data_IF_704000631098
#
_entry.id   IF_704000631098
#
_cell.length_a   1.000
_cell.length_b   1.000
_cell.length_c   1.000
_cell.angle_alpha   90.00
_cell.angle_beta   90.00
_cell.angle_gamma   90.00
#
_symmetry.space_group_name_H-M   'P 1'
#
loop_
_entity.id
_entity.type
_entity.pdbx_description
1 polymer ?
#
# COMPACT_ATOMS: atom_id res chain seq x y z
N UNK A 1 20.44 -7.89 -27.16
CA UNK A 1 18.78 -7.45 -26.86
C UNK A 1 18.31 -5.91 -26.49
N UNK A 2 18.16 -5.14 -27.29
CA UNK A 2 17.83 -4.17 -26.91
C UNK A 2 16.41 -3.84 -26.05
N UNK A 3 16.32 -3.11 -25.09
CA UNK A 3 14.79 -3.49 -24.51
C UNK A 3 14.11 -2.17 -25.05
N UNK A 4 13.42 -2.36 -26.51
CA UNK A 4 13.05 -1.61 -26.79
C UNK A 4 11.71 -1.60 -26.69
N UNK A 5 10.75 -0.89 -26.14
CA UNK A 5 8.97 -1.41 -25.59
C UNK A 5 8.26 -2.54 -24.68
N UNK A 6 8.72 -2.98 -24.12
CA UNK A 6 8.29 -4.06 -23.55
C UNK A 6 6.99 -3.67 -22.10
N UNK A 7 5.84 -3.28 -22.46
CA UNK A 7 4.71 -2.73 -21.70
C UNK A 7 4.51 -2.88 -20.53
N UNK A 8 5.25 -3.85 -19.50
CA UNK A 8 4.66 -4.27 -18.03
C UNK A 8 6.04 -3.32 -17.57
N UNK A 9 7.49 -3.25 -18.30
CA UNK A 9 8.41 -2.50 -17.53
C UNK A 9 8.41 -1.24 -18.11
N UNK A 10 7.68 -0.19 -19.55
CA UNK A 10 7.21 1.00 -19.78
C UNK A 10 6.47 1.36 -18.45
N UNK A 11 4.86 0.70 -18.11
CA UNK A 11 3.80 0.49 -16.68
C UNK A 11 4.45 0.95 -15.72
N UNK A 12 5.63 -0.16 -15.00
CA UNK A 12 6.45 -0.05 -13.89
C UNK A 12 7.32 1.48 -13.69
N UNK A 13 8.06 1.64 -14.88
CA UNK A 13 8.60 2.57 -14.73
C UNK A 13 7.65 3.76 -14.63
N UNK A 14 6.59 3.98 -15.39
CA UNK A 14 6.47 5.40 -15.30
C UNK A 14 5.05 5.66 -14.08
N UNK A 15 5.55 4.22 -13.18
CA UNK A 15 4.49 4.33 -11.97
C UNK A 15 4.32 6.11 -11.25
N UNK A 16 3.43 6.43 -11.03
CA UNK A 16 2.85 7.51 -10.55
C UNK A 16 1.68 7.45 -9.46
N UNK A 17 1.56 7.78 -7.74
CA UNK A 17 0.42 8.20 -7.10
C UNK A 17 -0.39 8.83 -7.30
N UNK A 18 -1.46 8.53 -7.74
CA UNK A 18 -2.32 9.33 -8.29
C UNK A 18 -3.16 9.96 -6.99
N UNK A 19 -3.80 10.80 -6.61
CA UNK A 19 -4.90 11.14 -5.45
C UNK A 19 -5.78 12.47 -5.75
N UNK A 20 -6.33 12.47 -7.33
CA UNK A 20 -7.01 13.20 -8.09
C UNK A 20 -7.68 11.99 -9.04
N UNK A 21 -9.14 12.00 -8.71
CA UNK A 21 -9.28 11.08 -9.79
C UNK A 21 -10.66 11.70 -10.59
N UNK A 22 -11.38 11.03 -12.03
CA UNK A 22 -12.23 11.85 -12.35
C UNK A 22 -13.13 11.30 -11.30
N UNK A 23 -14.68 11.55 -11.75
CA UNK A 23 -16.13 10.73 -11.71
C UNK A 23 -15.98 9.40 -12.35
N UNK A 24 -15.59 9.18 -13.49
CA UNK A 24 -15.50 8.39 -14.32
C UNK A 24 -15.48 6.77 -13.30
N UNK A 25 -16.60 6.28 -13.65
CA UNK A 25 -16.91 4.75 -12.46
C UNK A 25 -15.59 3.84 -13.95
N UNK A 26 -15.13 3.22 -13.04
CA UNK A 26 -14.23 1.73 -13.46
C UNK A 26 -15.06 1.04 -13.78
N UNK A 27 -15.04 0.20 -15.12
CA UNK A 27 -15.85 -0.38 -15.52
C UNK A 27 -16.23 -2.45 -14.67
N UNK A 28 -17.20 -2.65 -14.86
CA UNK A 28 -16.78 -4.36 -13.75
C UNK A 28 -15.89 -4.77 -14.36
N UNK A 29 -15.67 -5.33 -15.51
CA UNK A 29 -14.85 -6.42 -16.33
C UNK A 29 -13.55 -5.57 -16.04
N UNK A 30 -13.78 -4.96 -16.04
CA UNK A 30 -11.89 -4.00 -15.95
C UNK A 30 -11.42 -3.74 -14.88
N UNK A 31 -12.35 -3.84 -13.56
CA UNK A 31 -11.96 -4.07 -12.13
C UNK A 31 -11.68 -5.74 -11.98
N UNK A 32 -12.72 -6.16 -12.65
CA UNK A 32 -12.33 -8.25 -12.46
C UNK A 32 -10.85 -8.49 -13.28
N UNK A 33 -10.55 -8.03 -14.07
CA UNK A 33 -9.58 -8.01 -14.65
C UNK A 33 -7.93 -7.86 -13.72
N UNK A 34 -8.39 -6.66 -13.31
CA UNK A 34 -7.28 -5.92 -12.33
C UNK A 34 -6.75 -7.09 -11.01
N UNK A 35 -8.02 -7.27 -10.18
CA UNK A 35 -8.29 -8.21 -9.83
C UNK A 35 -7.84 -9.40 -9.80
N UNK A 36 -8.16 -10.37 -10.96
CA UNK A 36 -7.76 -11.06 -11.46
C UNK A 36 -6.23 -11.13 -11.64
N UNK A 37 -5.38 -10.27 -12.23
CA UNK A 37 -4.37 -10.02 -11.89
C UNK A 37 -3.50 -10.03 -10.42
N UNK A 38 -4.21 -9.99 -9.64
CA UNK A 38 -3.61 -9.60 -8.45
C UNK A 38 -4.03 -11.04 -8.02
N UNK A 39 -5.14 -11.51 -8.04
CA UNK A 39 -4.89 -12.82 -7.75
C UNK A 39 -3.79 -14.16 -7.94
N UNK A 40 -3.50 -13.69 -9.45
CA UNK A 40 -2.63 -14.44 -9.96
C UNK A 40 -1.20 -14.56 -9.40
N UNK A 41 -0.85 -13.84 -8.39
CA UNK A 41 0.26 -13.31 -7.30
C UNK A 41 0.16 -14.67 -6.82
N UNK A 42 2.01 -14.68 -6.75
CA UNK A 42 2.22 -15.76 -5.96
C UNK A 42 2.49 -15.47 -4.62
N UNK A 43 2.15 -16.87 -3.86
CA UNK A 43 1.88 -16.61 -2.01
C UNK A 43 3.00 -17.58 -1.57
N UNK A 44 3.64 -16.84 -0.19
CA UNK A 44 4.51 -17.77 0.68
C UNK A 44 3.50 -19.41 0.79
N UNK A 45 4.65 -20.21 0.57
CA UNK A 45 3.85 -21.89 0.54
C UNK A 45 2.44 -22.12 0.07
N UNK A 46 1.99 -21.25 -1.27
CA UNK A 46 0.91 -21.31 -1.58
C UNK A 46 -0.57 -21.13 -0.28
N UNK A 47 -0.22 -20.84 0.87
CA UNK A 47 -0.87 -20.07 2.14
C UNK A 47 -2.09 -19.49 1.39
N UNK A 48 -2.23 -18.16 0.43
CA UNK A 48 -2.97 -17.57 0.13
C UNK A 48 -3.70 -16.96 0.87
N UNK A 49 -3.08 -16.44 1.84
CA UNK A 49 -4.04 -15.75 3.33
C UNK A 49 -4.13 -14.43 3.49
N UNK A 50 -4.42 -14.18 1.83
CA UNK A 50 -4.94 -12.42 1.87
C UNK A 50 -6.38 -12.74 1.83
N UNK A 51 -7.15 -11.60 2.10
CA UNK A 51 -8.46 -10.87 1.38
C UNK A 51 -8.45 -9.42 0.73
N UNK A 52 -9.05 -9.17 -0.14
CA UNK A 52 -9.83 -7.74 -0.41
C UNK A 52 -10.84 -7.84 -0.32
N UNK A 53 -11.57 -6.44 0.53
CA UNK A 53 -12.57 -6.09 0.56
C UNK A 53 -12.83 -4.85 -0.19
N UNK A 54 -13.33 -4.55 -1.03
CA UNK A 54 -13.91 -3.80 -1.98
C UNK A 54 -15.06 -2.66 -0.98
N UNK A 55 -14.48 -1.20 -0.49
CA UNK A 55 -15.86 -0.89 -0.18
C UNK A 55 -16.23 0.33 -1.26
N UNK A 56 -17.61 -0.21 -1.52
CA UNK A 56 -18.53 0.91 -2.35
C UNK A 56 -19.09 1.67 -1.31
N UNK A 57 -19.62 1.05 -0.31
CA UNK A 57 -20.67 2.02 0.75
C UNK A 57 -19.84 3.51 1.21
N UNK A 58 -20.57 4.66 0.60
CA UNK A 58 -20.51 6.12 0.81
C UNK A 58 -19.64 6.04 2.34
N UNK A 59 -21.13 5.64 3.14
CA UNK A 59 -20.96 5.92 4.69
C UNK A 59 -19.53 5.53 5.44
N UNK A 60 -19.37 4.00 4.88
CA UNK A 60 -17.67 3.64 5.05
C UNK A 60 -16.61 4.46 4.75
N UNK A 61 -16.94 4.52 3.50
CA UNK A 61 -15.49 5.64 2.85
C UNK A 61 -15.43 6.81 3.40
N UNK A 62 -16.32 7.44 4.12
CA UNK A 62 -16.45 8.69 4.68
C UNK A 62 -15.67 8.20 5.66
N UNK A 63 -15.86 7.31 7.05
CA UNK A 63 -15.50 6.81 8.21
C UNK A 63 -14.18 6.59 7.70
N UNK A 64 -13.89 5.79 7.20
CA UNK A 64 -12.61 5.21 6.40
C UNK A 64 -11.49 6.86 6.30
N UNK A 65 -12.31 7.66 5.32
CA UNK A 65 -11.61 9.15 5.34
C UNK A 65 -10.96 9.57 6.58
N UNK A 66 -12.06 9.91 7.43
CA UNK A 66 -11.84 10.46 8.37
C UNK A 66 -10.91 9.66 9.58
N UNK A 67 -10.48 8.54 9.37
CA UNK A 67 -9.68 7.69 10.29
C UNK A 67 -8.38 7.76 9.88
N UNK A 68 -8.29 8.10 8.26
CA UNK A 68 -7.03 8.55 7.41
C UNK A 68 -6.54 9.95 7.70
N UNK A 69 -7.18 10.77 8.80
CA UNK A 69 -6.77 12.20 8.75
C UNK A 69 -5.76 12.16 9.72
N UNK A 70 -4.50 12.84 9.38
CA UNK A 70 -3.77 13.06 10.39
C UNK A 70 -4.44 14.40 11.69
N UNK A 71 -3.75 14.38 12.89
CA UNK A 71 -4.01 15.32 13.63
C UNK A 71 -4.53 16.58 13.33
N UNK A 72 -5.66 17.02 13.40
CA UNK A 72 -6.37 18.44 13.11
C UNK A 72 -6.48 18.16 11.32
N UNK A 73 -6.21 17.65 10.53
CA UNK A 73 -6.66 17.07 9.28
C UNK A 73 -8.02 17.19 8.89
N UNK A 74 -8.57 17.29 7.95
CA UNK A 74 -9.69 16.32 6.78
C UNK A 74 -9.74 15.05 6.52
N UNK A 75 -8.70 14.16 6.56
CA UNK A 75 -8.14 13.27 5.94
C UNK A 75 -8.15 13.10 4.55
N UNK A 76 -8.16 12.08 3.76
CA UNK A 76 -8.04 11.81 2.02
C UNK A 76 -8.91 11.78 1.43
N UNK A 77 -9.24 12.97 0.72
CA UNK A 77 -10.52 13.16 -0.07
C UNK A 77 -10.82 12.00 -0.93
N UNK A 78 -9.61 11.75 -1.77
CA UNK A 78 -9.38 10.83 -2.64
C UNK A 78 -9.99 9.26 -2.06
N UNK A 79 -9.95 9.03 -0.67
CA UNK A 79 -10.52 7.78 -0.02
C UNK A 79 -11.84 7.55 -0.54
N UNK A 80 -12.68 8.79 -0.07
CA UNK A 80 -13.86 8.88 -0.54
C UNK A 80 -14.42 9.08 -1.83
N UNK A 81 -13.75 9.89 -2.70
CA UNK A 81 -13.52 9.87 -4.11
C UNK A 81 -13.25 8.78 -5.33
N UNK A 82 -12.52 8.31 -5.04
CA UNK A 82 -12.26 7.07 -5.77
C UNK A 82 -12.94 6.72 -6.46
N UNK A 83 -12.94 6.17 -7.72
CA UNK A 83 -13.77 5.12 -8.33
C UNK A 83 -13.64 3.74 -7.74
N UNK A 84 -13.06 3.58 -6.88
CA UNK A 84 -12.78 2.25 -6.44
C UNK A 84 -11.61 1.95 -5.64
N UNK A 85 -12.29 1.60 -3.92
CA UNK A 85 -11.54 2.09 -2.94
C UNK A 85 -11.76 0.25 -2.38
N UNK A 86 -10.03 -0.33 -2.24
CA UNK A 86 -9.98 -1.67 -2.32
C UNK A 86 -9.11 -1.77 -0.38
N UNK A 87 -9.82 -2.65 -0.04
CA UNK A 87 -8.37 -2.63 0.95
C UNK A 87 -7.86 -4.28 1.81
N UNK A 88 -6.65 -4.44 1.54
CA UNK A 88 -6.02 -5.55 1.35
C UNK A 88 -5.53 -6.13 2.79
N UNK A 89 -5.98 -7.25 3.33
CA UNK A 89 -5.84 -7.90 4.36
C UNK A 89 -5.02 -9.16 4.58
N UNK A 90 -4.30 -8.97 5.81
CA UNK A 90 -4.31 -10.74 6.23
C UNK A 90 -5.52 -11.08 6.57
N UNK A 91 -5.45 -12.60 6.18
CA UNK A 91 -6.90 -13.33 6.15
C UNK A 91 -6.23 -14.92 7.04
N UNK A 92 -5.97 -15.04 8.02
CA UNK A 92 -5.95 -16.75 8.23
C UNK A 92 -7.37 -17.01 8.97
N UNK A 93 -8.53 -16.33 8.65
CA UNK A 93 -9.46 -17.31 9.33
C UNK A 93 -9.75 -18.45 8.68
N UNK A 94 -9.88 -18.18 7.58
CA UNK A 94 -10.12 -19.42 6.31
C UNK A 94 -9.19 -20.59 6.78
N UNK A 95 -8.16 -20.40 7.07
CA UNK A 95 -7.01 -21.87 7.52
C UNK A 95 -7.46 -22.17 8.87
N UNK A 96 -8.24 -21.81 10.14
CA UNK A 96 -9.12 -21.78 11.05
C UNK A 96 -10.37 -22.76 10.59
N UNK A 97 -10.83 -22.33 9.25
CA UNK A 97 -11.71 -22.99 9.02
C UNK A 97 -11.78 -24.05 8.25
N UNK A 98 -10.64 -24.50 7.84
CA UNK A 98 -10.02 -26.10 7.11
C UNK A 98 -9.21 -26.46 8.09
N UNK A 99 -8.34 -26.12 8.88
CA UNK A 99 -8.19 -27.11 10.40
C UNK A 99 -7.91 -25.82 11.74
N UNK A 100 -8.84 -26.25 12.83
CA UNK A 100 -9.20 -25.69 13.93
C UNK A 100 -7.38 -25.66 14.27
N UNK A 101 -6.84 -26.21 13.99
CA UNK A 101 -5.21 -26.66 14.77
C UNK A 101 -4.24 -25.89 14.27
N UNK A 102 -4.56 -25.18 13.23
CA UNK A 102 -3.50 -24.08 12.42
C UNK A 102 -3.26 -23.07 13.82
N UNK A 103 -1.65 -23.06 13.82
CA UNK A 103 -1.04 -21.80 14.42
C UNK A 103 -0.30 -20.73 13.74
N UNK A 104 -1.35 -19.89 13.63
CA UNK A 104 -1.31 -18.83 13.01
C UNK A 104 -0.73 -17.15 13.61
N UNK A 105 -0.41 -18.05 15.02
CA UNK A 105 0.10 -16.52 15.96
C UNK A 105 1.37 -16.73 16.33
N UNK A 106 2.14 -17.05 14.68
CA UNK A 106 3.81 -17.13 15.01
C UNK A 106 3.96 -15.48 14.28
N UNK A 107 4.84 -14.94 15.01
CA UNK A 107 5.68 -13.90 13.88
C UNK A 107 5.64 -14.26 12.26
N UNK A 108 6.65 -14.80 11.87
CA UNK A 108 6.44 -15.15 10.12
C UNK A 108 5.00 -15.25 9.95
N UNK A 109 3.78 -16.04 10.11
CA UNK A 109 2.94 -15.82 9.59
C UNK A 109 2.47 -14.30 9.54
N UNK A 110 2.43 -13.64 10.27
CA UNK A 110 2.15 -11.76 9.87
C UNK A 110 2.67 -11.51 9.22
N UNK A 111 4.41 -11.76 9.00
CA UNK A 111 5.13 -11.32 7.96
C UNK A 111 5.02 -12.05 6.63
N UNK A 112 4.72 -12.96 6.08
CA UNK A 112 4.50 -13.32 5.19
C UNK A 112 3.02 -13.38 4.79
N UNK A 113 2.29 -13.16 5.44
CA UNK A 113 0.55 -12.65 4.94
C UNK A 113 0.73 -10.53 4.52
N UNK A 114 1.71 -10.38 5.56
CA UNK A 114 1.88 -9.01 4.68
C UNK A 114 3.17 -8.51 3.79
N UNK A 115 4.10 -9.49 3.27
CA UNK A 115 4.40 -9.59 1.90
C UNK A 115 3.47 -9.98 0.59
N UNK A 116 2.97 -11.41 0.62
CA UNK A 116 2.05 -11.87 -0.17
C UNK A 116 1.07 -10.64 -0.49
N UNK A 117 0.60 -9.92 0.48
CA UNK A 117 -0.78 -8.75 0.34
C UNK A 117 -0.10 -7.64 -0.59
N UNK A 118 1.51 -7.24 0.23
CA UNK A 118 2.13 -6.34 -0.81
C UNK A 118 2.58 -6.93 -2.43
N UNK A 119 2.87 -7.81 -2.68
CA UNK A 119 2.68 -8.71 -4.16
C UNK A 119 1.37 -8.97 -4.83
N UNK A 120 0.31 -8.99 -4.08
CA UNK A 120 -1.09 -8.99 -5.04
C UNK A 120 -0.75 -7.69 -4.91
N UNK A 121 -0.72 -6.68 -4.35
CA UNK A 121 -1.48 -5.14 -4.19
C UNK A 121 -0.75 -4.67 -5.61
N UNK A 122 0.34 -4.67 -5.83
CA UNK A 122 1.46 -4.63 -6.55
C UNK A 122 1.19 -4.74 -8.22
N UNK A 123 0.87 -6.23 -8.23
CA UNK A 123 0.29 -6.70 -9.47
C UNK A 123 -1.03 -6.29 -9.92
N UNK A 124 -2.01 -5.91 -8.89
CA UNK A 124 -3.58 -5.15 -9.11
C UNK A 124 -2.90 -3.82 -9.55
N UNK A 125 -1.96 -3.28 -8.68
CA UNK A 125 -1.66 -1.45 -9.13
C UNK A 125 -0.78 -1.69 -10.84
N UNK A 126 -0.01 -2.79 -11.09
CA UNK A 126 0.19 -2.69 -12.76
C UNK A 126 -0.62 -2.65 -13.68
N UNK A 127 -1.50 -3.79 -13.21
CA UNK A 127 -2.69 -4.24 -14.21
C UNK A 127 -3.54 -2.95 -14.51
N UNK A 128 -4.04 -2.34 -13.23
CA UNK A 128 -4.58 -0.69 -13.42
C UNK A 128 -4.13 0.12 -14.20
N UNK A 129 -2.33 0.15 -14.05
CA UNK A 129 -1.85 1.34 -14.68
C UNK A 129 -2.06 0.83 -16.12
N UNK A 130 -1.33 -0.31 -16.26
CA UNK A 130 -1.54 -0.87 -17.81
C UNK A 130 -3.18 -0.54 -18.65
N UNK A 131 -4.24 -0.36 -18.04
CA UNK A 131 -5.38 0.13 -18.63
C UNK A 131 -5.64 1.45 -18.21
N UNK A 132 -4.80 2.26 -18.17
CA UNK A 132 -4.73 3.63 -18.03
C UNK A 132 -5.74 3.97 -16.76
N UNK A 133 -5.55 3.20 -15.28
CA UNK A 133 -5.83 3.69 -14.43
C UNK A 133 -4.94 4.01 -13.71
N UNK A 134 -5.24 5.24 -12.71
CA UNK A 134 -4.37 5.62 -11.38
C UNK A 134 -4.69 5.06 -9.91
N UNK A 135 -3.37 5.18 -9.10
CA UNK A 135 -3.32 3.72 -8.37
C UNK A 135 -3.18 5.13 -7.34
N UNK A 136 -3.12 4.96 -5.53
CA UNK A 136 -2.34 5.14 -4.47
C UNK A 136 -2.75 4.02 -3.09
N UNK A 137 -1.80 4.01 -2.56
CA UNK A 137 -1.85 2.98 -1.40
C UNK A 137 -2.01 3.92 -0.10
N UNK A 138 -2.48 3.87 0.97
CA UNK A 138 -3.13 4.23 1.86
C UNK A 138 -3.06 3.41 3.26
N UNK A 139 -1.65 3.44 3.78
CA UNK A 139 -1.95 2.85 4.73
C UNK A 139 -1.95 3.57 6.02
N UNK A 140 -2.58 5.00 6.15
CA UNK A 140 -3.43 5.93 7.24
C UNK A 140 -4.72 5.09 7.65
N UNK A 141 -5.19 4.32 6.82
CA UNK A 141 -6.42 3.66 7.41
C UNK A 141 -5.40 2.60 8.33
N UNK A 142 -4.75 2.56 8.91
CA UNK A 142 -4.54 2.13 10.39
C UNK A 142 -3.59 3.06 11.31
N UNK A 143 -4.18 4.05 11.16
CA UNK A 143 -4.44 5.15 12.46
C UNK A 143 -5.52 4.84 13.25
N UNK A 144 -6.59 4.06 13.09
CA UNK A 144 -7.51 3.45 14.34
C UNK A 144 -8.48 2.12 13.49
N UNK A 145 -6.81 0.92 13.23
CA UNK A 145 -6.69 -0.07 12.80
C UNK A 145 -8.50 -1.35 13.42
N UNK A 146 -8.61 -0.39 14.84
CA UNK A 146 -9.88 -1.58 15.38
C UNK A 146 -10.79 -1.07 15.06
N UNK A 147 -11.66 -0.17 14.47
CA UNK A 147 -12.76 0.94 13.97
C UNK A 147 -12.58 0.20 12.43
N UNK A 148 -11.30 0.08 11.87
CA UNK A 148 -11.25 -0.15 10.29
C UNK A 148 -11.98 -1.77 10.25
N UNK A 149 -11.67 -2.35 11.79
CA UNK A 149 -12.01 -4.03 11.47
C UNK A 149 -13.14 -3.92 11.64
N UNK A 150 -13.74 -3.41 12.51
CA UNK A 150 -14.69 -3.09 13.25
C UNK A 150 -16.03 -2.54 11.71
N UNK A 151 -15.71 -1.72 11.19
CA UNK A 151 -16.70 -0.99 9.86
C UNK A 151 -16.46 -1.87 9.05
N UNK A 152 -15.77 -3.08 8.61
CA UNK A 152 -15.58 -3.96 7.75
C UNK A 152 -16.01 -5.18 8.35
N UNK A 153 -16.34 -5.55 9.16
CA UNK A 153 -17.08 -6.42 9.97
C UNK A 153 -15.65 -7.74 9.77
N UNK A 154 -14.67 -7.58 10.20
CA UNK A 154 -13.54 -8.67 10.09
C UNK A 154 -13.56 -9.34 11.46
N UNK A 155 -13.56 -10.60 10.84
CA UNK A 155 -13.61 -11.70 12.04
C UNK A 155 -12.21 -11.82 12.60
N UNK A 156 -12.13 -11.86 13.54
CA UNK A 156 -10.51 -12.89 14.39
C UNK A 156 -9.43 -13.31 13.36
N UNK A 157 -8.33 -13.20 13.42
CA UNK A 157 -7.34 -13.93 12.46
C UNK A 157 -7.45 -13.06 11.15
N UNK A 158 -7.92 -11.82 11.14
CA UNK A 158 -8.13 -11.08 10.18
C UNK A 158 -7.83 -9.60 10.33
N UNK A 159 -6.88 -9.04 9.58
CA UNK A 159 -6.12 -8.03 10.20
C UNK A 159 -5.78 -7.07 8.96
N UNK A 160 -6.47 -5.61 8.63
CA UNK A 160 -6.68 -4.48 7.43
C UNK A 160 -5.13 -4.00 7.35
N UNK A 161 -4.65 -4.29 6.46
CA UNK A 161 -2.95 -3.69 5.85
C UNK A 161 -3.14 -2.61 5.36
N UNK A 162 -3.35 -2.15 4.61
CA UNK A 162 -3.46 -0.60 3.48
C UNK A 162 -4.96 -0.35 2.79
N UNK A 163 -4.96 0.44 2.67
CA UNK A 163 -6.45 0.59 1.56
C UNK A 163 -5.52 1.21 -0.33
N UNK A 164 -6.10 0.71 -0.94
CA UNK A 164 -5.60 0.84 -2.39
C UNK A 164 -7.17 2.03 -3.02
N UNK A 165 -6.66 3.25 -3.44
CA UNK A 165 -7.50 3.74 -4.40
C UNK A 165 -7.28 3.70 -5.38
N UNK A 166 -8.33 3.03 -6.77
CA UNK A 166 -8.41 2.99 -8.10
C UNK A 166 -9.29 4.07 -8.74
N UNK A 167 -8.79 4.74 -9.97
CA UNK A 167 -9.81 5.32 -10.81
C UNK A 167 -9.02 6.24 -12.16
N UNK A 168 -9.79 6.56 -12.72
CA UNK A 168 -9.07 7.37 -13.46
C UNK A 168 -8.15 8.63 -13.29
N UNK A 169 -7.34 9.01 -13.76
CA UNK A 169 -6.44 10.19 -13.12
C UNK A 169 -6.84 11.19 -13.58
N UNK A 170 -7.17 12.44 -12.62
CA UNK A 170 -7.62 13.38 -13.41
C UNK A 170 -6.18 15.10 -12.90
N UNK A 171 -4.88 14.11 -12.56
CA UNK A 171 -3.76 14.69 -12.44
C UNK A 171 -2.42 14.06 -13.41
N UNK A 172 -1.67 14.72 -13.32
CA UNK A 172 -0.15 14.52 -14.34
C UNK A 172 1.14 14.90 -13.05
N UNK A 173 1.02 14.44 -12.06
CA UNK A 173 2.12 14.55 -11.23
C UNK A 173 3.61 14.34 -11.81
N UNK A 174 4.56 14.97 -11.09
CA UNK A 174 6.09 14.71 -11.53
C UNK A 174 6.37 13.13 -10.92
N UNK A 175 7.03 12.73 -11.86
CA UNK A 175 7.67 11.63 -11.22
C UNK A 175 8.38 11.64 -9.79
N UNK A 176 8.64 10.90 -8.81
CA UNK A 176 9.15 10.83 -7.55
C UNK A 176 10.53 10.64 -7.82
N UNK A 177 11.66 10.99 -7.25
CA UNK A 177 13.13 10.51 -7.47
C UNK A 177 12.75 9.38 -6.59
N UNK A 178 13.94 8.12 -7.24
CA UNK A 178 14.13 6.70 -6.18
C UNK A 178 15.95 7.03 -5.79
N UNK A 179 15.74 6.65 -5.15
CA UNK A 179 17.00 5.97 -4.28
C UNK A 179 18.07 5.60 -5.80
N UNK A 180 19.34 5.77 -5.71
CA UNK A 180 20.37 5.18 -7.07
C UNK A 180 20.41 3.27 -7.46
N UNK A 181 20.02 2.86 -7.62
CA UNK A 181 19.88 1.28 -7.77
C UNK A 181 21.10 0.49 -7.39
N UNK A 182 22.52 1.27 -7.53
CA UNK A 182 23.98 0.66 -6.49
C UNK A 182 23.72 0.73 -5.11
N UNK A 183 22.72 1.85 -4.90
CA UNK A 183 22.07 1.48 -2.90
C UNK A 183 21.35 0.88 -2.51
N UNK A 184 20.65 0.39 -3.44
CA UNK A 184 19.89 -0.73 -3.13
C UNK A 184 20.07 -1.98 -3.57
N UNK A 185 20.67 -2.32 -4.51
CA UNK A 185 21.28 -3.60 -4.77
C UNK A 185 22.87 -4.13 -4.26
N UNK A 186 23.10 -4.95 -3.69
CA UNK A 186 24.21 -5.24 -3.34
C UNK A 186 24.80 -6.74 -3.66
N UNK A 187 25.86 -7.03 -4.52
CA UNK A 187 25.87 -8.19 -4.90
C UNK A 187 27.06 -9.32 -3.90
N UNK A 188 26.43 -10.50 -3.36
CA UNK A 188 26.86 -11.27 -2.30
C UNK A 188 26.57 -10.76 -1.06
N UNK A 189 26.62 -9.61 -0.95
CA UNK A 189 27.42 -9.07 0.66
C UNK A 189 26.37 -7.67 0.25
N UNK A 190 25.41 -7.28 1.82
CA UNK A 190 25.42 -6.12 2.00
C UNK A 190 26.21 -4.91 2.38
N UNK A 191 26.26 -3.88 1.18
CA UNK A 191 27.05 -3.04 1.01
C UNK A 191 26.46 -1.15 1.61
N UNK A 192 26.50 -0.89 2.63
CA UNK A 192 26.06 0.31 3.17
C UNK A 192 26.07 1.54 1.95
N UNK A 193 25.20 2.09 1.65
CA UNK A 193 24.90 3.21 1.32
C UNK A 193 26.41 4.67 1.97
N UNK A 194 27.03 5.18 0.87
CA UNK A 194 27.94 6.19 1.01
C UNK A 194 27.16 7.23 1.77
N UNK A 195 28.01 7.86 2.65
CA UNK A 195 27.08 9.50 3.14
C UNK A 195 26.98 10.56 1.69
N UNK A 196 28.05 10.38 1.09
CA UNK A 196 27.60 11.63 -0.27
C UNK A 196 27.06 10.95 -1.08
N UNK A 197 26.20 9.41 -1.67
CA UNK A 197 24.89 9.07 -2.23
C UNK A 197 23.84 9.86 -1.61
N UNK A 198 24.24 9.33 -0.22
CA UNK A 198 22.67 9.67 -0.02
C UNK A 198 22.20 11.46 0.71
N UNK A 199 23.75 12.30 0.85
CA UNK A 199 23.34 13.71 0.44
C UNK A 199 22.83 14.29 -1.04
N UNK A 200 23.48 13.58 -1.80
CA UNK A 200 23.21 14.04 -3.61
C UNK A 200 21.80 13.54 -3.63
N UNK A 201 21.38 12.29 -3.04
CA UNK A 201 19.70 12.46 -3.21
C UNK A 201 19.02 12.96 -2.18
N UNK A 202 19.22 13.42 -1.60
CA UNK A 202 18.76 14.53 -0.34
C UNK A 202 18.21 15.52 -1.29
N UNK A 203 19.74 16.23 -1.86
CA UNK A 203 19.05 17.33 -2.59
C UNK A 203 18.26 17.09 -3.67
N UNK A 204 18.48 16.13 -4.54
CA UNK A 204 17.81 15.65 -5.62
C UNK A 204 16.10 15.80 -5.34
N UNK A 205 15.57 15.12 -3.61
CA UNK A 205 14.38 14.78 -3.33
C UNK A 205 14.10 16.62 -3.16
N UNK A 206 14.39 17.37 -2.88
CA UNK A 206 14.53 18.79 -2.11
C UNK A 206 14.02 19.46 -3.44
N UNK A 207 14.82 19.23 -4.51
CA UNK A 207 14.61 20.01 -5.67
C UNK A 207 13.13 19.35 -6.17
N UNK A 208 12.60 18.45 -6.30
CA UNK A 208 11.57 18.02 -6.85
C UNK A 208 10.56 18.72 -5.82
N UNK A 209 10.86 18.68 -4.53
CA UNK A 209 9.46 19.19 -3.88
C UNK A 209 9.42 21.03 -4.10
N UNK A 210 10.59 21.19 -4.24
CA UNK A 210 10.31 22.84 -4.51
C UNK A 210 9.44 22.91 -6.19
N UNK A 211 9.78 22.32 -7.14
CA UNK A 211 8.96 21.98 -8.20
C UNK A 211 7.62 21.65 -7.94
N UNK A 212 7.56 20.48 -7.44
CA UNK A 212 6.52 19.81 -6.90
C UNK A 212 5.21 20.61 -6.56
N UNK A 213 5.60 21.50 -5.56
CA UNK A 213 4.56 22.24 -4.55
C UNK A 213 5.26 23.45 -3.82
N UNK A 214 6.24 23.98 -4.48
CA UNK A 214 6.93 25.07 -3.69
C UNK A 214 7.59 24.63 -2.08
N UNK A 215 7.46 23.89 -1.78
CA UNK A 215 7.46 23.33 -0.46
C UNK A 215 9.30 23.34 -0.42
N UNK A 216 9.84 23.54 1.35
CA UNK A 216 11.39 22.83 1.20
C UNK A 216 11.15 21.51 2.26
N UNK A 217 11.24 20.77 1.30
CA UNK A 217 11.01 19.27 1.96
C UNK A 217 12.47 18.47 1.48
N UNK A 218 12.93 18.10 2.31
CA UNK A 218 14.29 16.92 1.78
C UNK A 218 13.91 15.05 2.10
N UNK A 219 14.56 14.41 1.86
CA UNK A 219 14.00 12.79 2.58
C UNK A 219 14.86 12.51 3.84
N UNK A 220 16.02 13.16 3.98
CA UNK A 220 16.24 13.08 5.48
C UNK A 220 15.10 13.67 6.44
N UNK A 221 14.40 15.07 6.72
CA UNK A 221 13.78 16.06 7.23
C UNK A 221 12.34 14.58 7.45
N UNK A 222 12.13 14.30 6.03
CA UNK A 222 10.66 13.24 5.94
C UNK A 222 10.94 11.74 7.18
N UNK A 223 12.29 11.47 6.81
CA UNK A 223 12.41 10.10 7.62
C UNK A 223 12.74 10.94 9.55
N UNK A 224 13.04 11.61 9.40
CA UNK A 224 13.39 12.29 11.15
C UNK A 224 12.21 12.48 11.32
N UNK A 225 11.27 13.35 10.62
CA UNK A 225 9.77 14.15 10.99
C UNK A 225 8.84 12.74 11.34
N UNK A 226 8.91 11.74 10.20
CA UNK A 226 7.98 10.01 10.28
C UNK A 226 8.38 9.27 11.60
N UNK A 227 9.71 9.40 11.96
CA UNK A 227 10.20 8.45 13.15
C UNK A 227 10.57 9.35 14.37
N UNK A 228 10.25 10.62 14.55
CA UNK A 228 10.83 11.41 15.90
C UNK A 228 9.74 10.88 17.34
N UNK A 229 8.84 10.11 16.77
CA UNK A 229 7.97 9.84 17.68
C UNK A 229 7.36 8.17 17.49
N UNK A 230 6.97 7.59 18.48
CA UNK A 230 5.96 6.50 18.09
C UNK A 230 5.21 6.15 17.14
N UNK A 231 4.96 5.64 16.34
CA UNK A 231 4.28 5.20 14.90
C UNK A 231 3.65 4.42 15.20
N UNK A 232 2.34 4.39 15.81
CA UNK A 232 1.11 3.30 16.46
C UNK A 232 1.68 2.55 17.10
N UNK A 233 1.78 3.12 18.45
CA UNK A 233 2.26 2.12 19.74
C UNK A 233 1.44 1.26 20.08
N UNK A 234 0.28 1.43 19.54
CA UNK A 234 -1.09 0.24 19.74
C UNK A 234 -0.80 -1.11 19.01
N UNK A 235 -0.08 -0.53 18.46
CA UNK A 235 -0.42 -1.82 16.97
C UNK A 235 -0.12 -3.41 17.44
N UNK A 236 1.05 -3.52 18.23
CA UNK A 236 1.29 -4.74 18.47
C UNK A 236 -0.19 -5.70 19.32
N UNK A 237 -0.15 -4.47 20.29
CA UNK A 237 -1.55 -5.13 21.07
C UNK A 237 -2.73 -5.67 20.40
N UNK A 238 -3.20 -4.90 19.01
CA UNK A 238 -3.73 -5.40 17.87
C UNK A 238 -3.67 -6.25 17.58
N UNK A 239 -2.64 -6.52 17.12
CA UNK A 239 -1.93 -7.53 15.97
C UNK A 239 -2.10 -9.27 16.79
N UNK A 240 -1.82 -8.70 18.39
CA UNK A 240 -2.04 -10.37 18.95
C UNK A 240 -3.32 -10.28 19.62
N UNK A 241 -3.85 -9.28 19.55
CA UNK A 241 -5.61 -9.20 19.93
C UNK A 241 -6.10 -10.20 18.69
N UNK A 242 -5.78 -9.82 17.57
CA UNK A 242 -6.07 -10.56 16.20
C UNK A 242 -5.46 -12.24 15.94
N UNK A 243 -4.69 -12.80 17.11
CA UNK A 243 -4.17 -14.22 17.00
C UNK A 243 -3.07 -13.57 16.38
N UNK A 244 -2.67 -12.68 15.95
CA UNK A 244 -1.23 -13.12 15.56
C UNK A 244 0.56 -12.44 16.02
N UNK A 245 1.37 -12.61 15.88
CA UNK A 245 2.33 -12.42 16.52
C UNK A 245 2.72 -12.20 17.94
N UNK A 246 2.06 -13.69 18.42
CA UNK A 246 2.66 -13.79 20.33
C UNK A 246 3.61 -14.92 20.70
N UNK A 247 3.83 -15.16 18.96
CA UNK A 247 5.58 -15.83 19.04
C UNK A 247 6.66 -15.36 17.98
#
# INVERSE_FOLDING_TARGET
MTLNSLPALDTALAHRSIRRFTEQPVPAEMLTAVLEAGRAASTSSYQQNNSVIRVSDREIRKELREICASEGGMGHAYVEHCAEFLVFCIDAARHHTVDAQVQTDWTEVLLTGAIDAGIMAQNVVLAAESLGLGAVYIGSIRNDIARVGELLGLPEHTVPLFGLCLGYPDQQPLQRPRLPLDTLVSENRYRPASAEVLAAYNEEVKTYYRERSGRDLDWAGQIANTLARPVRPFMLGYLQGQGFAKR
#
